data_IF_994454302183
#
_entry.id   IF_994454302183
#
_cell.length_a   1.000
_cell.length_b   1.000
_cell.length_c   1.000
_cell.angle_alpha   90.00
_cell.angle_beta   90.00
_cell.angle_gamma   90.00
#
_symmetry.space_group_name_H-M   'P 1'
#
loop_
_entity.id
_entity.type
_entity.pdbx_description
1 polymer ?
#
# COMPACT_ATOMS: atom_id res chain seq x y z
N UNK A 1 -18.26 14.85 14.24
CA UNK A 1 -17.34 14.37 14.09
C UNK A 1 -16.15 15.60 13.82
N UNK A 2 -14.73 15.39 14.62
CA UNK A 2 -13.60 16.83 15.16
C UNK A 2 -13.46 17.00 13.20
N UNK A 3 -13.20 17.72 12.90
CA UNK A 3 -12.44 18.55 11.69
C UNK A 3 -11.56 18.28 10.90
N UNK A 4 -11.31 17.57 10.40
CA UNK A 4 -10.32 17.04 8.96
C UNK A 4 -9.34 18.78 8.61
N UNK A 5 -7.92 18.51 9.39
CA UNK A 5 -7.11 19.63 9.40
C UNK A 5 -5.93 18.83 8.56
N UNK A 6 -5.31 19.33 7.64
CA UNK A 6 -4.13 18.91 6.70
C UNK A 6 -2.87 20.15 6.59
N UNK A 7 -1.38 19.42 7.54
CA UNK A 7 -0.18 20.09 7.47
C UNK A 7 0.21 19.48 6.35
N UNK A 8 1.52 20.28 5.94
CA UNK A 8 2.69 19.92 5.38
C UNK A 8 3.52 20.01 5.65
N UNK A 9 4.43 19.02 5.84
CA UNK A 9 6.11 19.27 6.30
C UNK A 9 6.80 20.07 5.10
N UNK A 10 8.37 20.12 4.90
CA UNK A 10 8.89 20.83 4.54
C UNK A 10 9.23 19.83 2.74
N UNK A 11 8.91 18.56 3.21
CA UNK A 11 9.53 17.72 2.17
C UNK A 11 9.26 17.41 0.54
N UNK A 12 7.55 17.71 0.84
CA UNK A 12 7.19 18.16 -0.29
C UNK A 12 5.76 18.17 -0.31
N UNK A 13 5.77 20.15 -0.52
CA UNK A 13 5.02 21.17 -0.04
C UNK A 13 3.68 20.62 -1.97
N UNK A 14 4.44 20.51 -2.49
CA UNK A 14 3.39 20.14 -4.34
C UNK A 14 2.64 19.00 -3.96
N UNK A 15 3.12 17.85 -3.40
CA UNK A 15 1.81 16.94 -3.26
C UNK A 15 1.02 17.20 -2.08
N UNK A 16 1.48 17.57 -0.98
CA UNK A 16 0.57 18.12 0.15
C UNK A 16 -0.56 19.24 -0.40
N UNK A 17 -0.18 19.73 -0.95
CA UNK A 17 -1.50 21.19 -1.98
C UNK A 17 -2.52 19.97 -3.19
N UNK A 18 -1.80 19.18 -3.81
CA UNK A 18 -2.46 18.10 -3.98
C UNK A 18 -3.31 17.92 -3.51
N UNK A 19 -3.46 16.90 -2.34
CA UNK A 19 -3.97 16.45 -1.89
C UNK A 19 -5.14 17.08 -0.91
N UNK A 20 -5.13 18.58 -0.31
CA UNK A 20 -5.84 19.68 -0.01
C UNK A 20 -6.78 19.52 -0.94
N UNK A 21 -6.08 20.15 -1.85
CA UNK A 21 -6.96 20.63 -3.50
C UNK A 21 -8.16 19.99 -3.61
N UNK A 22 -7.80 18.29 -3.67
CA UNK A 22 -8.59 17.32 -3.68
C UNK A 22 -9.70 17.04 -2.36
N UNK A 23 -9.21 17.42 -1.42
CA UNK A 23 -9.84 17.18 -0.60
C UNK A 23 -11.07 18.32 -0.15
N UNK A 24 -11.12 19.83 -1.17
CA UNK A 24 -11.04 20.72 -0.93
C UNK A 24 -11.22 21.54 0.42
N UNK A 25 -10.07 21.13 0.93
CA UNK A 25 -9.10 22.03 2.18
C UNK A 25 -8.04 22.69 1.79
N UNK A 26 -8.20 23.82 2.93
CA UNK A 26 -6.36 24.67 2.69
C UNK A 26 -5.45 23.49 3.31
N UNK A 27 -4.34 23.87 3.06
CA UNK A 27 -3.09 23.60 4.21
C UNK A 27 -3.28 24.48 5.94
N UNK A 28 -3.22 23.73 6.77
CA UNK A 28 -3.22 24.22 7.75
C UNK A 28 -1.74 24.80 7.80
N UNK A 29 -2.25 26.10 8.72
CA UNK A 29 -1.09 27.34 8.91
C UNK A 29 0.29 26.45 9.89
N UNK A 30 1.78 26.48 9.24
CA UNK A 30 2.28 26.06 10.18
C UNK A 30 3.81 26.71 9.78
N UNK A 31 4.54 27.35 10.77
CA UNK A 31 5.76 27.90 10.28
C UNK A 31 7.21 26.50 10.72
N UNK A 32 7.60 26.35 9.47
CA UNK A 32 8.63 25.82 9.77
C UNK A 32 10.05 26.26 9.53
N UNK A 33 10.74 26.37 10.21
CA UNK A 33 12.39 27.07 10.10
C UNK A 33 13.09 26.13 9.93
N UNK A 34 14.56 26.46 10.18
CA UNK A 34 16.20 25.94 10.48
C UNK A 34 16.74 27.47 11.28
N UNK A 35 16.98 27.02 12.44
CA UNK A 35 18.02 27.60 13.04
C UNK A 35 19.38 27.66 12.70
N UNK A 36 20.14 28.62 12.50
CA UNK A 36 21.51 28.82 12.46
C UNK A 36 22.31 27.55 12.56
N UNK A 37 21.99 26.62 13.89
CA UNK A 37 22.91 25.66 14.57
C UNK A 37 21.98 23.84 13.40
N UNK A 38 21.28 24.08 12.88
CA UNK A 38 20.69 23.07 11.80
C UNK A 38 19.48 22.52 12.66
N UNK A 39 19.06 23.06 13.87
CA UNK A 39 17.65 22.88 14.21
C UNK A 39 16.77 23.42 13.94
N UNK A 40 16.03 22.51 14.09
CA UNK A 40 14.60 21.91 12.88
C UNK A 40 13.74 22.76 14.16
N UNK A 41 12.53 23.76 13.99
CA UNK A 41 11.58 24.59 14.45
C UNK A 41 10.37 24.97 14.11
N UNK A 42 9.23 24.40 14.54
CA UNK A 42 8.01 24.21 14.10
C UNK A 42 7.23 25.02 15.41
N UNK A 43 6.26 25.84 14.22
CA UNK A 43 5.38 26.53 15.47
C UNK A 43 3.83 26.13 14.39
N UNK A 44 3.02 25.73 15.47
CA UNK A 44 1.79 25.78 14.66
C UNK A 44 0.59 26.77 14.63
N UNK A 45 0.42 27.42 13.87
CA UNK A 45 0.16 28.63 13.55
C UNK A 45 -1.62 28.48 13.53
N UNK A 46 -2.10 27.62 13.87
CA UNK A 46 -3.55 27.47 14.22
C UNK A 46 -3.90 26.63 15.23
N UNK A 47 -5.08 26.65 16.03
CA UNK A 47 -5.78 26.20 16.83
C UNK A 47 -6.33 23.99 16.16
N UNK A 48 -5.84 23.51 16.82
CA UNK A 48 -6.10 21.71 16.38
C UNK A 48 -6.37 20.86 17.67
N UNK A 49 -6.86 21.87 18.58
CA UNK A 49 -7.68 21.04 19.78
C UNK A 49 -9.31 20.40 19.09
N UNK A 50 -9.10 19.13 19.67
CA UNK A 50 -10.17 18.14 19.40
C UNK A 50 -10.45 18.16 18.16
N UNK A 51 -9.21 18.50 16.82
CA UNK A 51 -9.11 18.24 15.74
C UNK A 51 -8.33 16.61 15.37
N UNK A 52 -8.99 15.72 14.05
CA UNK A 52 -8.42 15.14 13.32
C UNK A 52 -7.24 15.10 12.69
N UNK A 53 -6.08 15.18 12.80
CA UNK A 53 -4.71 15.42 12.23
C UNK A 53 -4.26 15.35 11.37
N UNK A 54 -3.73 15.20 10.20
CA UNK A 54 -3.41 14.36 8.64
C UNK A 54 -1.93 15.52 8.56
N UNK A 55 -0.46 14.78 8.82
CA UNK A 55 0.84 15.48 9.10
C UNK A 55 1.19 14.82 7.40
N UNK A 56 1.46 15.11 6.13
CA UNK A 56 2.29 15.06 5.16
C UNK A 56 3.70 15.07 4.98
N UNK A 57 4.41 14.02 5.41
CA UNK A 57 6.04 14.28 5.04
C UNK A 57 6.74 13.03 4.27
N UNK A 58 7.10 12.76 3.36
CA UNK A 58 7.69 11.86 2.51
C UNK A 58 9.44 12.04 2.74
N UNK A 59 9.94 10.60 3.17
CA UNK A 59 11.22 10.28 3.83
C UNK A 59 12.06 10.67 2.52
N UNK A 60 12.20 12.20 1.82
CA UNK A 60 13.10 12.73 0.54
C UNK A 60 13.86 13.25 0.97
N UNK A 61 15.06 13.45 0.16
CA UNK A 61 16.00 14.74 0.48
C UNK A 61 17.17 14.89 1.87
N UNK A 62 16.83 15.88 2.64
CA UNK A 62 18.01 15.38 3.50
C UNK A 62 16.89 14.54 4.78
N UNK A 63 16.69 13.31 4.45
CA UNK A 63 15.78 12.10 5.55
C UNK A 63 15.66 12.59 7.03
N UNK A 64 16.91 12.63 7.52
CA UNK A 64 17.15 13.22 8.89
C UNK A 64 16.50 14.21 9.23
N UNK A 65 16.86 14.93 8.73
CA UNK A 65 15.67 16.71 8.72
C UNK A 65 13.92 16.80 8.81
N UNK A 66 13.92 15.84 7.87
CA UNK A 66 12.47 15.38 7.37
C UNK A 66 11.89 14.70 8.29
N UNK A 67 12.44 13.41 8.68
CA UNK A 67 12.09 12.40 9.50
C UNK A 67 12.01 13.52 11.53
N UNK A 68 12.88 14.38 11.73
CA UNK A 68 12.62 14.54 13.22
C UNK A 68 11.81 16.06 12.46
N UNK A 69 11.71 16.82 11.47
CA UNK A 69 10.41 17.84 11.41
C UNK A 69 9.48 16.98 11.65
N UNK A 70 8.97 15.71 11.20
CA UNK A 70 7.83 15.29 11.09
C UNK A 70 7.43 14.90 12.75
N UNK A 71 8.40 14.53 13.12
CA UNK A 71 8.31 14.05 14.84
C UNK A 71 7.76 15.12 15.82
N UNK A 72 8.85 16.59 15.60
CA UNK A 72 8.11 17.48 15.91
C UNK A 72 6.67 17.87 15.88
N UNK A 73 6.45 17.68 14.31
CA UNK A 73 5.03 18.48 14.53
C UNK A 73 4.06 17.52 15.00
N UNK A 74 3.99 16.21 15.22
CA UNK A 74 3.33 14.82 15.35
C UNK A 74 3.55 15.38 17.16
N UNK A 75 4.35 15.80 17.48
CA UNK A 75 4.31 15.81 18.86
C UNK A 75 3.83 16.92 19.41
N UNK A 76 3.84 18.57 18.74
CA UNK A 76 3.52 19.72 18.69
C UNK A 76 1.43 19.48 18.68
N UNK A 77 1.32 18.68 17.80
CA UNK A 77 -0.73 18.63 17.25
C UNK A 77 -1.02 17.61 18.41
N UNK A 78 0.16 16.58 18.90
CA UNK A 78 -0.26 16.05 20.24
C UNK A 78 -0.66 16.76 21.73
N UNK A 79 0.49 17.74 21.95
CA UNK A 79 0.64 18.14 22.90
C UNK A 79 -0.48 19.22 23.08
N UNK A 80 -0.99 19.67 22.10
CA UNK A 80 -2.37 21.07 21.48
C UNK A 80 -3.43 20.13 21.34
N UNK A 81 -4.01 18.87 21.60
CA UNK A 81 -4.75 18.31 22.47
C UNK A 81 -5.42 17.96 21.15
N UNK A 82 -5.00 17.69 19.69
CA UNK A 82 -5.36 16.85 18.63
C UNK A 82 -6.17 15.82 19.54
N UNK A 83 -7.86 15.68 18.89
CA UNK A 83 -7.53 13.99 18.93
C UNK A 83 -7.32 12.68 18.38
N UNK A 84 -6.82 13.11 17.20
CA UNK A 84 -5.99 12.01 16.49
C UNK A 84 -4.43 12.48 15.69
N UNK A 85 -3.76 11.85 15.80
CA UNK A 85 -3.00 12.32 14.77
C UNK A 85 -2.35 11.31 13.39
N UNK A 86 -2.52 11.05 12.80
CA UNK A 86 -2.47 10.76 11.36
C UNK A 86 -0.81 11.14 10.66
N UNK A 87 0.00 10.20 11.06
CA UNK A 87 1.26 10.52 9.73
C UNK A 87 1.21 9.54 8.57
N UNK A 88 1.36 10.87 7.43
CA UNK A 88 1.18 10.48 6.20
C UNK A 88 2.25 10.29 5.87
N UNK A 89 2.96 9.70 5.08
CA UNK A 89 4.37 8.94 4.87
C UNK A 89 4.38 7.85 3.76
N UNK A 90 4.31 9.22 2.29
CA UNK A 90 4.37 8.46 1.07
C UNK A 90 5.12 7.32 0.84
N UNK A 91 6.98 8.12 1.20
CA UNK A 91 7.96 7.50 0.91
C UNK A 91 8.26 6.97 2.57
N UNK A 92 8.36 6.10 2.71
CA UNK A 92 8.62 5.55 4.02
C UNK A 92 10.21 5.81 5.03
N UNK A 93 10.87 6.40 5.54
CA UNK A 93 12.04 6.46 5.85
C UNK A 93 12.90 5.16 6.09
N UNK A 94 13.97 5.00 5.84
CA UNK A 94 15.20 3.75 6.57
C UNK A 94 14.21 2.55 6.20
N UNK A 95 13.11 2.53 5.41
CA UNK A 95 12.71 1.26 4.97
C UNK A 95 13.72 -0.02 4.48
N UNK A 96 14.72 0.39 3.58
CA UNK A 96 15.56 -1.08 3.34
C UNK A 96 16.02 -1.16 4.71
N UNK A 97 16.37 -0.91 5.66
CA UNK A 97 17.03 -1.48 6.65
C UNK A 97 15.52 -1.82 7.83
N UNK A 98 15.21 -2.78 7.06
CA UNK A 98 14.20 -3.88 8.30
C UNK A 98 14.58 -4.95 8.46
N UNK A 99 15.69 -5.94 8.78
CA UNK A 99 16.10 -6.49 9.24
C UNK A 99 17.82 -6.73 9.07
N UNK A 100 18.10 -7.54 9.65
CA UNK A 100 19.81 -7.83 10.51
C UNK A 100 20.78 -8.62 9.30
N UNK A 101 20.57 -8.11 8.00
CA UNK A 101 21.25 -9.18 6.95
C UNK A 101 22.92 -8.98 7.23
N UNK A 102 23.25 -8.62 8.49
CA UNK A 102 24.70 -9.31 9.09
C UNK A 102 24.40 -9.00 10.17
N UNK A 103 25.45 -10.20 11.44
CA UNK A 103 25.57 -9.72 12.68
C UNK A 103 26.40 -8.06 12.82
N UNK A 104 25.37 -7.64 13.55
CA UNK A 104 25.62 -6.01 14.70
C UNK A 104 25.18 -5.06 13.83
N UNK A 105 24.04 -5.00 12.64
CA UNK A 105 23.60 -4.13 11.95
C UNK A 105 22.36 -3.17 12.62
N UNK A 106 22.03 -2.48 12.98
CA UNK A 106 20.52 -1.75 13.59
C UNK A 106 19.74 -2.47 12.60
N UNK A 107 17.98 -2.30 13.50
CA UNK A 107 16.84 -2.60 12.61
C UNK A 107 16.66 -0.78 12.18
N UNK A 108 16.90 0.04 11.77
CA UNK A 108 16.65 1.18 11.49
C UNK A 108 15.04 1.23 11.28
N UNK A 109 14.39 0.74 10.42
CA UNK A 109 12.91 0.70 10.51
C UNK A 109 12.41 0.81 11.54
N UNK A 110 12.50 -0.25 12.51
CA UNK A 110 11.82 -0.72 13.37
C UNK A 110 11.88 0.76 14.50
N UNK A 111 13.42 1.61 14.49
CA UNK A 111 13.61 2.25 15.43
C UNK A 111 12.74 3.66 14.77
N UNK A 112 12.57 3.99 13.45
CA UNK A 112 12.03 5.32 12.88
C UNK A 112 10.30 4.84 13.53
N UNK A 113 9.54 3.34 13.56
CA UNK A 113 8.15 3.08 13.82
C UNK A 113 8.10 3.51 15.47
N UNK A 114 9.34 2.77 15.92
CA UNK A 114 9.06 3.53 17.89
C UNK A 114 9.05 5.04 17.79
N UNK A 115 9.62 6.00 17.28
CA UNK A 115 9.98 7.10 17.26
C UNK A 115 8.26 7.86 17.27
N UNK A 116 8.26 7.40 15.74
CA UNK A 116 6.77 7.97 15.77
C UNK A 116 5.46 7.42 16.59
N UNK A 117 5.63 6.49 17.09
CA UNK A 117 4.84 6.26 17.87
C UNK A 117 4.97 6.51 18.98
N UNK A 118 6.70 7.12 19.91
CA UNK A 118 6.37 7.54 21.01
C UNK A 118 6.69 9.01 20.82
N UNK A 119 6.32 9.76 19.68
CA UNK A 119 6.21 11.20 19.12
C UNK A 119 4.43 11.67 19.34
N UNK A 120 3.91 10.33 19.37
CA UNK A 120 2.50 10.53 19.73
C UNK A 120 1.39 10.28 18.24
N UNK A 121 2.29 9.37 17.52
CA UNK A 121 1.41 9.19 16.06
C UNK A 121 0.34 8.14 16.24
N UNK A 122 -1.25 8.30 16.11
CA UNK A 122 -1.96 7.44 16.19
C UNK A 122 -2.51 6.29 15.31
N UNK A 123 -1.95 6.91 14.31
CA UNK A 123 -1.90 5.51 12.42
C UNK A 123 -1.27 6.54 11.37
N UNK A 124 -0.68 5.42 10.71
CA UNK A 124 0.17 5.94 9.97
C UNK A 124 -0.52 5.54 7.78
N UNK A 125 -0.25 6.10 7.58
CA UNK A 125 -0.99 5.84 6.31
C UNK A 125 0.40 5.93 5.45
N UNK A 126 1.00 5.57 4.59
CA UNK A 126 2.03 5.18 3.87
C UNK A 126 1.68 4.15 2.62
N UNK A 127 2.80 4.50 1.30
CA UNK A 127 2.71 3.82 0.11
C UNK A 127 3.80 2.72 -0.31
N UNK A 128 3.41 1.64 -0.72
CA UNK A 128 4.49 0.70 -1.23
C UNK A 128 5.86 0.19 -0.15
N UNK A 129 5.20 -0.17 0.95
CA UNK A 129 6.13 -0.29 1.90
C UNK A 129 7.55 -1.04 1.65
N UNK A 130 8.90 -0.95 1.65
CA UNK A 130 9.85 -2.28 0.85
C UNK A 130 9.34 -3.45 1.48
N UNK A 131 9.27 -3.35 2.74
CA UNK A 131 8.72 -4.97 3.29
C UNK A 131 7.66 -4.55 3.82
N UNK A 132 6.63 -5.81 3.33
CA UNK A 132 4.73 -5.27 4.14
C UNK A 132 5.25 -5.96 5.95
N UNK A 133 6.38 -6.70 6.08
CA UNK A 133 6.89 -6.49 7.76
C UNK A 133 6.75 -5.47 8.53
N UNK A 134 6.87 -4.34 8.04
CA UNK A 134 7.07 -2.99 8.38
C UNK A 134 5.87 -2.82 9.22
N UNK A 135 4.58 -2.98 9.04
CA UNK A 135 3.47 -2.85 9.16
C UNK A 135 3.63 -3.47 10.93
N UNK A 136 4.00 -4.56 10.82
CA UNK A 136 4.81 -5.60 12.18
C UNK A 136 5.08 -4.50 12.93
N UNK A 137 5.71 -3.41 12.68
CA UNK A 137 6.94 -2.78 13.52
C UNK A 137 5.89 -2.00 14.39
N UNK A 138 4.41 -1.27 14.05
CA UNK A 138 3.70 -0.65 14.86
C UNK A 138 2.46 -1.29 15.71
N UNK A 139 2.31 -0.98 16.74
CA UNK A 139 1.37 -1.40 17.54
C UNK A 139 -0.02 -0.35 17.14
N UNK A 140 0.30 0.53 16.63
CA UNK A 140 -0.74 1.13 15.86
C UNK A 140 -1.21 1.38 14.54
N UNK A 141 -2.56 1.20 14.22
CA UNK A 141 -2.57 0.77 12.93
C UNK A 141 -1.75 1.52 11.37
N UNK A 142 -1.82 0.85 10.60
CA UNK A 142 -0.90 1.37 9.15
C UNK A 142 -1.51 0.96 7.78
N UNK A 143 -2.04 2.03 7.79
CA UNK A 143 -2.69 1.76 6.33
C UNK A 143 -1.20 1.86 5.01
N UNK A 144 -0.67 0.37 4.49
CA UNK A 144 -0.07 0.29 3.57
C UNK A 144 -0.89 0.31 1.77
N UNK A 145 -0.76 1.76 1.36
CA UNK A 145 -1.59 1.38 -0.11
C UNK A 145 -0.14 1.17 -1.12
N UNK A 146 -1.14 1.19 -2.29
CA UNK A 146 -0.38 0.32 -3.43
C UNK A 146 -0.36 1.27 -4.61
N UNK A 147 0.77 1.42 -5.04
CA UNK A 147 0.52 2.23 -6.37
C UNK A 147 0.01 1.34 -7.86
N UNK A 148 0.04 -0.03 -7.57
CA UNK A 148 0.43 -1.20 -8.26
C UNK A 148 -1.24 -1.21 -9.29
N UNK A 149 -2.22 -0.39 -8.77
CA UNK A 149 -3.47 0.02 -9.87
C UNK A 149 -3.22 0.53 -10.92
N UNK A 150 -2.36 1.94 -10.07
CA UNK A 150 -2.33 3.39 -11.15
C UNK A 150 -0.88 2.67 -12.12
N UNK A 151 0.03 1.67 -11.66
CA UNK A 151 0.93 1.06 -12.60
C UNK A 151 0.07 0.46 -13.62
N UNK A 152 -0.68 -0.63 -13.22
CA UNK A 152 -1.26 -1.63 -14.65
C UNK A 152 -2.04 -0.62 -15.33
N UNK A 153 -2.55 0.32 -14.81
CA UNK A 153 -3.35 1.07 -15.50
C UNK A 153 -2.44 2.08 -16.97
N UNK A 154 -1.26 2.72 -16.22
CA UNK A 154 -0.18 3.25 -16.64
C UNK A 154 0.16 2.54 -17.82
N UNK A 155 0.68 1.08 -17.85
CA UNK A 155 1.02 0.20 -18.54
C UNK A 155 0.03 0.17 -19.63
N UNK A 156 -0.59 -0.11 -19.47
CA UNK A 156 -2.31 -0.23 -20.50
C UNK A 156 -2.51 0.54 -21.37
N UNK A 157 -1.96 1.88 -20.94
CA UNK A 157 -2.62 3.07 -21.96
C UNK A 157 -1.05 3.77 -22.15
N UNK A 158 0.04 3.39 -21.98
CA UNK A 158 0.85 3.86 -22.58
C UNK A 158 2.05 2.96 -23.53
N UNK A 159 1.84 1.68 -22.86
CA UNK A 159 2.65 0.85 -23.76
C UNK A 159 1.86 -0.38 -24.74
N UNK A 160 1.57 -0.53 -26.37
CA UNK A 160 0.92 -0.75 -27.18
C UNK A 160 0.87 -2.64 -26.61
N UNK A 161 1.85 -3.27 -26.93
CA UNK A 161 2.27 -3.93 -26.68
C UNK A 161 2.39 -5.30 -25.30
N UNK A 162 1.45 -4.45 -24.20
CA UNK A 162 1.25 -4.58 -23.08
C UNK A 162 0.71 -6.29 -22.79
N UNK A 163 0.50 -6.70 -23.82
CA UNK A 163 -0.33 -7.97 -23.71
C UNK A 163 0.91 -8.96 -23.81
N UNK A 164 2.04 -8.80 -24.85
CA UNK A 164 2.45 -9.70 -25.29
C UNK A 164 4.32 -9.33 -24.71
N UNK A 165 3.93 -8.68 -23.56
CA UNK A 165 4.90 -7.79 -22.55
C UNK A 165 5.17 -8.34 -21.53
N UNK A 166 6.55 -8.42 -21.25
CA UNK A 166 7.34 -9.40 -19.88
C UNK A 166 7.70 -8.60 -18.16
N UNK A 167 7.00 -9.09 -17.46
CA UNK A 167 7.27 -8.08 -16.55
C UNK A 167 8.43 -8.95 -15.33
N UNK A 168 9.65 -8.01 -15.30
CA UNK A 168 10.65 -7.80 -14.71
C UNK A 168 11.18 -7.79 -13.45
N UNK A 169 11.80 -8.73 -12.70
CA UNK A 169 12.20 -8.14 -11.30
C UNK A 169 13.51 -7.81 -11.53
N UNK A 170 14.18 -6.72 -11.05
CA UNK A 170 15.82 -6.45 -10.91
C UNK A 170 16.40 -7.44 -9.76
N UNK A 171 15.66 -7.79 -8.46
CA UNK A 171 16.61 -8.48 -8.20
C UNK A 171 15.28 -9.96 -7.58
N UNK A 172 15.80 -10.67 -6.48
CA UNK A 172 15.34 -11.95 -6.28
C UNK A 172 14.01 -11.22 -5.08
N UNK A 173 14.28 -9.84 -4.37
CA UNK A 173 13.15 -9.33 -3.34
C UNK A 173 12.01 -8.96 -4.49
N UNK A 174 12.13 -8.32 -5.50
CA UNK A 174 10.70 -8.30 -5.83
C UNK A 174 10.51 -9.22 -6.66
N UNK A 175 10.28 -10.70 -6.64
CA UNK A 175 9.46 -11.33 -7.23
C UNK A 175 8.04 -11.31 -7.17
N UNK A 176 7.92 -11.70 -5.59
CA UNK A 176 6.10 -10.86 -5.31
C UNK A 176 5.83 -9.79 -6.01
N UNK A 177 6.17 -9.34 -6.29
CA UNK A 177 5.39 -7.70 -6.75
C UNK A 177 5.63 -7.64 -8.43
N UNK A 178 6.28 -8.50 -8.96
CA UNK A 178 6.20 -8.55 -10.48
C UNK A 178 5.26 -10.16 -10.66
N UNK A 179 5.59 -10.88 -10.04
CA UNK A 179 4.02 -12.04 -9.93
C UNK A 179 2.38 -11.39 -9.89
N UNK A 180 2.62 -10.63 -9.16
CA UNK A 180 1.08 -9.91 -9.08
C UNK A 180 0.78 -9.04 -10.20
N UNK A 181 1.47 -8.16 -10.58
CA UNK A 181 1.32 -7.36 -11.69
C UNK A 181 0.96 -8.39 -12.97
N UNK A 182 2.12 -9.63 -13.14
CA UNK A 182 2.24 -10.04 -14.46
C UNK A 182 0.79 -11.25 -14.43
N UNK A 183 0.24 -11.52 -13.37
CA UNK A 183 -1.04 -12.53 -13.32
C UNK A 183 -1.90 -12.00 -13.40
N UNK A 184 -2.30 -9.90 -12.95
CA UNK A 184 -3.40 -9.30 -13.12
C UNK A 184 -3.33 -8.82 -14.80
N UNK A 185 -2.35 -8.65 -15.45
CA UNK A 185 -1.80 -8.65 -16.46
C UNK A 185 -2.46 -9.76 -17.98
N UNK A 186 -2.42 -10.90 -17.06
CA UNK A 186 -2.09 -12.40 -17.78
C UNK A 186 -0.67 -11.87 -18.75
N UNK A 187 0.00 -11.48 -18.47
CA UNK A 187 1.33 -11.94 -18.78
C UNK A 187 2.31 -12.35 -18.07
N UNK A 188 3.77 -12.97 -18.81
CA UNK A 188 5.11 -13.94 -18.18
C UNK A 188 5.98 -12.65 -17.06
N UNK A 189 6.46 -12.96 -16.67
CA UNK A 189 7.50 -12.69 -16.09
C UNK A 189 8.67 -13.51 -15.95
N UNK A 190 9.48 -12.36 -15.63
CA UNK A 190 11.40 -12.58 -15.37
C UNK A 190 11.31 -11.84 -14.63
N UNK A 191 13.31 -12.61 -13.87
CA UNK A 191 13.60 -12.23 -13.04
C UNK A 191 15.15 -12.11 -13.12
N UNK A 192 15.80 -10.73 -12.64
CA UNK A 192 17.30 -11.13 -12.52
C UNK A 192 17.72 -11.26 -11.27
N UNK A 193 18.52 -12.39 -11.31
CA UNK A 193 19.11 -13.13 -9.98
C UNK A 193 20.55 -11.87 -10.01
N UNK A 194 21.68 -10.87 -9.32
CA UNK A 194 23.15 -10.87 -9.15
C UNK A 194 23.71 -11.80 -8.08
N UNK A 195 24.57 -12.06 -8.54
CA UNK A 195 25.45 -13.12 -8.21
C UNK A 195 26.34 -12.75 -7.97
N UNK A 196 26.19 -12.24 -6.58
CA UNK A 196 27.86 -11.37 -5.68
C UNK A 196 28.74 -12.20 -5.52
N UNK A 197 30.09 -12.34 -6.24
CA UNK A 197 31.51 -12.75 -6.10
C UNK A 197 32.31 -12.65 -5.23
N UNK A 198 32.93 -13.05 -4.86
CA UNK A 198 33.85 -12.67 -3.60
C UNK A 198 35.12 -11.25 -4.32
N UNK A 199 35.50 -10.21 -3.59
CA UNK A 199 36.18 -9.06 -3.90
C UNK A 199 37.10 -9.50 -4.78
N UNK A 200 37.17 -8.95 -6.16
CA UNK A 200 37.97 -9.21 -7.33
C UNK A 200 36.99 -9.47 -8.31
N UNK A 201 36.01 -10.20 -8.55
CA UNK A 201 35.39 -10.29 -9.92
C UNK A 201 34.29 -9.45 -9.80
N UNK A 202 34.36 -9.36 -11.68
CA UNK A 202 32.91 -8.72 -11.82
C UNK A 202 31.44 -9.32 -11.65
N UNK A 203 30.49 -8.29 -10.54
CA UNK A 203 29.44 -9.31 -10.59
C UNK A 203 28.69 -9.65 -11.58
N UNK A 204 27.87 -11.13 -12.19
CA UNK A 204 27.35 -11.08 -13.21
C UNK A 204 25.81 -11.74 -12.78
N UNK A 205 25.34 -11.19 -13.67
CA UNK A 205 23.52 -10.77 -13.53
C UNK A 205 23.00 -12.38 -14.34
N UNK A 206 22.12 -13.41 -13.89
CA UNK A 206 21.51 -14.12 -14.64
C UNK A 206 20.21 -13.47 -14.72
N UNK A 207 19.68 -13.54 -15.46
CA UNK A 207 18.24 -14.14 -16.29
C UNK A 207 17.65 -14.58 -16.36
N UNK A 208 16.59 -15.36 -15.46
CA UNK A 208 15.47 -16.21 -15.33
C UNK A 208 14.37 -15.55 -16.09
N UNK A 209 14.24 -16.40 -17.25
CA UNK A 209 12.81 -16.13 -18.02
C UNK A 209 13.05 -15.90 -19.47
N UNK A 210 12.12 -15.83 -20.42
CA UNK A 210 12.66 -15.63 -21.90
C UNK A 210 12.14 -13.90 -22.27
N UNK A 211 12.75 -13.48 -22.54
CA UNK A 211 12.46 -11.98 -22.57
C UNK A 211 13.04 -11.56 -24.32
N UNK A 212 12.94 -12.33 -25.08
CA UNK A 212 13.26 -12.22 -26.35
C UNK A 212 12.25 -11.68 -27.53
N UNK A 213 12.25 -10.90 -28.28
CA UNK A 213 11.53 -10.31 -28.91
C UNK A 213 10.17 -9.72 -28.41
N UNK A 214 10.25 -9.50 -27.00
CA UNK A 214 8.98 -8.93 -26.07
C UNK A 214 9.55 -7.82 -25.69
N UNK A 215 8.48 -6.45 -25.25
CA UNK A 215 9.05 -5.73 -24.67
C UNK A 215 9.29 -5.79 -23.06
N UNK A 216 10.57 -5.84 -22.43
CA UNK A 216 10.12 -5.77 -20.78
C UNK A 216 10.24 -4.97 -19.96
N UNK A 217 9.42 -5.01 -19.04
CA UNK A 217 8.55 -3.38 -18.07
C UNK A 217 9.76 -4.44 -16.92
N UNK A 218 10.78 -3.46 -16.55
CA UNK A 218 11.18 -3.95 -14.86
C UNK A 218 10.03 -3.35 -13.51
N UNK A 219 9.98 -3.61 -12.68
CA UNK A 219 9.20 -3.13 -11.91
C UNK A 219 9.48 -3.19 -10.55
N UNK A 220 10.23 -2.47 -10.04
CA UNK A 220 10.78 -2.29 -8.38
C UNK A 220 9.96 -1.06 -7.56
N UNK A 221 9.93 -1.21 -5.99
CA UNK A 221 9.13 -0.12 -5.09
C UNK A 221 10.12 1.23 -5.20
N UNK A 222 11.20 1.17 -5.07
CA UNK A 222 12.53 1.95 -5.31
C UNK A 222 13.69 1.99 -6.20
N UNK A 223 14.12 3.29 -6.68
CA UNK A 223 15.45 2.87 -7.11
C UNK A 223 16.43 4.53 -6.44
N UNK A 224 17.11 4.11 -6.39
CA UNK A 224 18.46 4.98 -5.41
C UNK A 224 19.20 5.76 -6.60
N UNK A 225 20.61 5.04 -6.47
CA UNK A 225 21.62 5.30 -7.55
C UNK A 225 21.39 4.76 -8.96
N UNK A 226 20.45 4.05 -9.21
CA UNK A 226 20.37 3.16 -10.88
C UNK A 226 21.02 2.36 -11.26
N UNK A 227 22.36 2.05 -10.39
CA UNK A 227 23.27 1.38 -11.03
C UNK A 227 22.48 -0.44 -11.19
N UNK A 228 21.73 -0.49 -10.86
CA UNK A 228 21.14 -1.89 -10.65
C UNK A 228 20.18 -2.04 -12.03
N UNK A 229 19.23 -1.48 -11.99
CA UNK A 229 18.52 -0.99 -12.54
C UNK A 229 19.06 -0.74 -14.47
N UNK A 230 19.71 -0.11 -14.31
CA UNK A 230 20.79 0.06 -15.47
C UNK A 230 21.50 -1.54 -15.93
N UNK A 231 21.99 -1.70 -15.18
CA UNK A 231 22.57 -3.06 -15.65
C UNK A 231 22.21 -4.03 -16.10
N UNK A 232 20.63 -4.03 -15.23
CA UNK A 232 19.17 -4.97 -15.53
C UNK A 232 19.20 -4.31 -17.19
N UNK A 233 18.96 -3.08 -17.30
CA UNK A 233 19.03 -2.80 -18.76
C UNK A 233 19.50 -3.51 -20.24
N UNK A 234 20.61 -3.53 -19.73
CA UNK A 234 21.28 -3.54 -20.38
C UNK A 234 21.27 -5.37 -20.50
N UNK A 235 21.33 -5.69 -19.80
CA UNK A 235 20.97 -7.75 -20.06
C UNK A 235 19.98 -7.71 -20.59
N UNK A 236 19.06 -6.93 -20.35
CA UNK A 236 17.24 -7.39 -21.32
C UNK A 236 17.99 -7.48 -22.58
N UNK A 237 18.63 -5.52 -22.97
CA UNK A 237 18.82 -5.74 -24.29
C UNK A 237 19.54 -7.11 -24.85
N UNK A 238 20.81 -7.08 -24.37
CA UNK A 238 21.39 -8.36 -24.35
C UNK A 238 21.16 -10.07 -24.97
N UNK A 239 20.25 -9.80 -23.96
CA UNK A 239 18.73 -10.97 -24.00
C UNK A 239 17.72 -11.07 -25.03
N UNK A 240 17.82 -10.03 -26.41
CA UNK A 240 17.17 -9.40 -27.00
C UNK A 240 15.72 -9.47 -26.58
N UNK A 241 15.51 -8.29 -25.53
CA UNK A 241 13.99 -7.65 -25.51
C UNK A 241 14.07 -6.46 -26.59
N UNK A 242 13.40 -5.89 -26.85
CA UNK A 242 12.45 -4.99 -27.86
C UNK A 242 13.26 -4.02 -27.24
N UNK A 243 12.16 -3.38 -26.11
CA UNK A 243 12.10 -2.17 -25.51
C UNK A 243 12.06 -2.56 -24.06
N UNK A 244 12.95 -1.80 -23.48
CA UNK A 244 13.14 -1.93 -21.70
C UNK A 244 12.31 -0.62 -21.02
N UNK A 245 11.38 -0.78 -20.08
CA UNK A 245 10.26 0.20 -19.49
C UNK A 245 11.14 0.00 -18.17
N UNK A 246 11.24 0.91 -17.25
CA UNK A 246 11.55 0.43 -15.72
C UNK A 246 10.32 1.74 -15.36
N UNK A 247 9.60 1.19 -14.20
CA UNK A 247 8.44 1.66 -13.45
C UNK A 247 8.89 1.14 -11.74
N UNK A 248 8.67 2.36 -11.12
CA UNK A 248 9.52 2.35 -9.67
C UNK A 248 8.48 3.25 -8.92
N UNK A 249 7.89 2.54 -7.75
CA UNK A 249 7.05 3.68 -6.94
C UNK A 249 7.71 4.50 -6.88
N UNK A 250 8.76 4.14 -5.84
CA UNK A 250 9.98 5.61 -5.21
C UNK A 250 10.85 5.94 -5.68
N UNK A 251 11.07 7.34 -6.49
CA UNK A 251 12.13 8.06 -7.51
C UNK A 251 12.92 8.27 -6.70
N UNK A 252 14.19 7.60 -5.63
CA UNK A 252 14.92 9.07 -5.02
C UNK A 252 16.10 9.27 -5.68
N UNK A 253 16.38 8.65 -6.82
CA UNK A 253 17.04 9.14 -8.08
C UNK A 253 18.62 9.98 -7.18
N UNK A 254 19.21 9.40 -6.24
CA UNK A 254 20.47 9.98 -5.56
C UNK A 254 21.48 10.20 -6.62
N UNK A 255 22.35 10.94 -6.02
CA UNK A 255 24.33 11.27 -7.12
C UNK A 255 23.58 10.54 -8.39
N UNK A 256 24.54 9.81 -8.90
CA UNK A 256 24.96 9.33 -10.42
C UNK A 256 23.75 8.49 -11.62
N UNK A 257 22.39 8.65 -10.62
CA UNK A 257 21.48 8.27 -11.15
C UNK A 257 20.48 8.64 -12.66
N UNK A 258 20.51 10.20 -12.79
CA UNK A 258 20.32 10.67 -13.27
C UNK A 258 20.90 10.43 -14.89
N UNK A 259 22.05 11.03 -15.01
CA UNK A 259 23.15 10.55 -16.26
C UNK A 259 23.07 9.25 -16.42
N UNK A 260 22.84 8.21 -15.25
CA UNK A 260 22.63 6.97 -15.78
C UNK A 260 21.30 6.51 -16.66
N UNK A 261 20.63 7.24 -16.01
CA UNK A 261 19.22 6.44 -16.88
C UNK A 261 19.17 7.38 -18.27
N UNK A 262 19.39 8.54 -18.80
CA UNK A 262 19.61 8.75 -19.73
C UNK A 262 20.48 8.08 -20.82
N UNK A 263 21.79 7.59 -20.29
CA UNK A 263 22.90 6.83 -21.04
C UNK A 263 22.14 5.36 -21.12
N UNK A 264 21.60 4.98 -20.44
CA UNK A 264 20.63 3.49 -20.07
C UNK A 264 19.45 3.07 -21.07
N UNK A 265 19.48 2.05 -22.00
CA UNK A 265 18.43 1.89 -22.86
C UNK A 265 17.12 1.85 -22.45
N UNK A 266 16.66 2.85 -21.85
CA UNK A 266 15.12 2.98 -21.51
C UNK A 266 14.58 4.17 -22.43
N UNK A 267 13.48 3.00 -22.71
CA UNK A 267 12.29 3.83 -23.31
C UNK A 267 11.63 5.27 -22.49
N UNK A 268 10.96 4.49 -21.08
CA UNK A 268 10.70 5.51 -20.00
C UNK A 268 11.46 4.70 -18.77
N UNK A 269 11.13 5.91 -17.73
CA UNK A 269 11.16 5.77 -16.78
C UNK A 269 10.16 6.19 -15.89
N UNK A 270 9.51 5.59 -15.25
CA UNK A 270 8.13 5.56 -14.66
C UNK A 270 7.91 5.92 -13.07
N UNK A 271 7.78 6.80 -12.52
CA UNK A 271 7.89 6.82 -10.96
C UNK A 271 6.43 7.33 -10.60
N UNK A 272 5.92 7.66 -9.26
CA UNK A 272 5.32 8.15 -8.29
C UNK A 272 5.86 9.38 -8.15
N UNK A 273 5.09 10.71 -7.91
CA UNK A 273 5.19 11.58 -6.83
C UNK A 273 5.44 11.30 -5.47
N UNK A 274 5.75 10.02 -5.01
CA UNK A 274 5.72 10.38 -3.49
C UNK A 274 7.05 10.85 -2.91
N UNK A 275 7.91 11.50 -4.34
CA UNK A 275 9.21 11.94 -3.78
C UNK A 275 9.10 13.01 -4.70
N UNK A 276 9.33 14.05 -4.65
CA UNK A 276 9.67 15.05 -5.55
C UNK A 276 10.86 14.95 -6.90
N UNK A 277 10.26 15.48 -8.22
CA UNK A 277 10.26 14.78 -9.34
C UNK A 277 10.67 15.94 -10.28
N UNK A 278 9.95 17.32 -9.99
CA UNK A 278 10.04 18.27 -11.07
C UNK A 278 11.66 18.69 -11.66
N UNK A 279 12.33 18.74 -10.85
CA UNK A 279 13.90 18.98 -11.20
C UNK A 279 14.60 17.94 -11.85
N UNK A 280 14.57 16.61 -11.72
CA UNK A 280 14.48 15.48 -12.32
C UNK A 280 14.12 15.21 -13.60
N UNK A 281 12.77 15.64 -13.37
CA UNK A 281 12.39 15.39 -15.27
C UNK A 281 12.86 16.70 -16.19
N UNK A 282 12.99 18.34 -15.75
CA UNK A 282 13.94 18.98 -16.39
C UNK A 282 15.10 18.39 -16.71
N UNK A 283 16.10 18.05 -16.16
CA UNK A 283 17.10 17.23 -16.33
C UNK A 283 17.28 15.04 -17.48
N UNK A 284 16.36 15.36 -16.88
CA UNK A 284 15.88 13.96 -18.04
C UNK A 284 14.53 13.47 -18.43
N UNK A 285 14.81 13.85 -19.74
CA UNK A 285 13.11 13.59 -20.82
C UNK A 285 12.68 12.18 -20.58
N UNK A 286 13.44 11.36 -20.37
CA UNK A 286 12.69 9.91 -19.83
C UNK A 286 11.96 9.66 -19.16
N UNK A 287 12.00 10.75 -17.87
CA UNK A 287 11.39 10.43 -16.02
C UNK A 287 9.98 10.79 -16.83
N UNK A 288 8.64 9.93 -16.43
CA UNK A 288 7.03 10.32 -16.26
C UNK A 288 6.89 9.85 -14.84
N UNK A 289 5.44 10.74 -14.79
CA UNK A 289 5.52 10.78 -13.25
C UNK A 289 4.19 10.45 -13.21
N UNK A 290 3.71 9.35 -12.25
CA UNK A 290 2.18 9.04 -12.27
C UNK A 290 1.50 9.82 -10.75
N UNK A 291 1.19 10.83 -11.36
CA UNK A 291 0.21 11.48 -9.79
C UNK A 291 -0.45 10.70 -8.71
N UNK A 292 -0.57 10.15 -7.85
CA UNK A 292 -1.01 9.74 -6.45
C UNK A 292 -1.38 10.35 -5.12
N UNK A 293 -1.56 11.64 -5.76
CA UNK A 293 -2.23 12.50 -4.85
C UNK A 293 -3.95 12.09 -4.88
N UNK A 294 -4.20 11.78 -5.39
CA UNK A 294 -5.81 11.40 -5.48
C UNK A 294 -5.86 9.59 -4.39
N UNK A 295 -5.36 9.02 -4.54
CA UNK A 295 -5.02 7.53 -3.91
C UNK A 295 -4.73 8.30 -2.36
N UNK A 296 -3.46 9.19 -2.10
CA UNK A 296 -3.61 9.46 -0.50
C UNK A 296 -4.78 10.37 -0.40
N UNK A 297 -5.45 11.36 -1.00
CA UNK A 297 -6.26 11.76 -0.94
C UNK A 297 -7.72 11.25 -0.23
N UNK A 298 -8.10 10.06 -1.08
CA UNK A 298 -9.57 8.63 -0.74
C UNK A 298 -9.11 8.73 0.80
N UNK A 299 -7.63 7.89 0.26
CA UNK A 299 -7.21 7.20 1.54
C UNK A 299 -7.81 8.10 3.21
N UNK A 300 -6.93 9.42 2.89
CA UNK A 300 -7.41 10.44 4.47
C UNK A 300 -9.03 10.55 4.51
N UNK A 301 -9.55 10.88 3.45
CA UNK A 301 -11.16 11.04 3.65
C UNK A 301 -11.93 9.74 4.09
N UNK A 302 -11.29 8.19 3.49
CA UNK A 302 -12.06 6.94 3.92
C UNK A 302 -11.73 6.86 5.84
N UNK A 303 -10.15 7.52 6.09
CA UNK A 303 -10.12 6.75 7.49
C UNK A 303 -10.59 8.32 8.09
N UNK A 304 -11.16 9.43 7.74
CA UNK A 304 -11.74 10.06 8.51
C UNK A 304 -12.99 9.79 8.85
N UNK A 305 -13.87 9.79 7.48
CA UNK A 305 -15.16 8.95 7.61
C UNK A 305 -15.17 7.54 8.45
N UNK A 306 -14.34 7.23 8.85
CA UNK A 306 -14.35 5.63 9.74
C UNK A 306 -14.84 4.20 8.51
N UNK A 307 -14.78 4.88 7.02
CA UNK A 307 -14.97 3.70 6.16
C UNK A 307 -14.29 2.88 5.33
N UNK A 308 -13.97 1.86 5.38
CA UNK A 308 -13.16 0.39 5.08
C UNK A 308 -12.01 1.07 3.52
N UNK A 309 -11.19 0.84 3.67
CA UNK A 309 -10.04 0.78 2.96
C UNK A 309 -10.05 -0.16 1.76
N UNK A 310 -10.67 -1.25 2.35
CA UNK A 310 -10.39 -2.40 1.91
C UNK A 310 -11.19 -2.41 0.26
N UNK A 311 -12.06 -1.52 0.01
CA UNK A 311 -13.43 -1.36 -0.80
C UNK A 311 -11.66 -1.11 -2.60
N UNK A 312 -10.86 -0.93 -2.27
CA UNK A 312 -10.12 -0.14 -3.33
C UNK A 312 -9.79 -1.95 -4.53
N UNK A 313 -9.80 -3.07 -3.08
CA UNK A 313 -9.05 -4.41 -4.02
C UNK A 313 -10.20 -4.79 -5.53
N UNK A 314 -11.41 -4.13 -5.21
CA UNK A 314 -12.23 -4.86 -6.71
C UNK A 314 -13.22 -3.93 -7.32
N UNK A 315 -13.09 -2.40 -7.12
CA UNK A 315 -13.98 -1.44 -7.34
C UNK A 315 -13.72 -0.95 -9.15
N UNK A 316 -14.18 -1.83 -9.76
CA UNK A 316 -14.64 -1.83 -11.53
C UNK A 316 -15.36 -0.38 -11.54
N UNK A 317 -15.74 0.42 -11.96
CA UNK A 317 -16.09 1.53 -12.82
C UNK A 317 -17.54 0.68 -12.94
N UNK A 318 -18.36 1.22 -12.20
CA UNK A 318 -20.02 0.68 -12.92
C UNK A 318 -19.95 1.47 -14.43
N UNK A 319 -20.91 1.23 -15.14
CA UNK A 319 -21.72 1.44 -16.16
C UNK A 319 -22.66 2.68 -15.36
N UNK A 320 -22.62 3.85 -15.92
CA UNK A 320 -23.95 4.44 -15.63
C UNK A 320 -25.14 3.87 -15.75
N UNK A 321 -25.94 4.54 -15.14
CA UNK A 321 -27.24 3.68 -14.96
C UNK A 321 -27.83 4.05 -16.06
N UNK A 322 -28.92 3.52 -16.96
CA UNK A 322 -29.22 3.80 -18.21
C UNK A 322 -30.46 4.77 -17.81
N UNK A 323 -30.52 6.06 -18.68
CA UNK A 323 -31.20 7.04 -18.77
C UNK A 323 -32.39 6.43 -19.59
N UNK A 324 -33.66 6.31 -18.19
CA UNK A 324 -34.98 6.09 -18.79
C UNK A 324 -35.60 7.03 -19.66
N UNK A 325 -36.17 6.66 -20.20
CA UNK A 325 -36.83 7.46 -21.34
C UNK A 325 -38.09 7.54 -20.69
N UNK A 326 -38.96 9.27 -20.75
CA UNK A 326 -40.07 9.79 -20.08
C UNK A 326 -41.24 8.61 -20.40
N UNK A 327 -42.19 8.25 -19.71
CA UNK A 327 -43.53 7.52 -19.86
C UNK A 327 -43.62 6.43 -19.36
N UNK A 328 -44.15 6.25 -18.16
CA UNK A 328 -45.39 4.98 -17.75
C UNK A 328 -45.16 4.65 -16.55
N UNK A 329 -46.32 5.28 -15.85
CA UNK A 329 -46.67 4.92 -14.52
C UNK A 329 -47.11 3.87 -14.18
N UNK A 330 -46.27 2.73 -13.74
CA UNK A 330 -46.63 1.22 -13.47
C UNK A 330 -47.06 2.02 -11.78
N UNK A 331 -48.58 1.11 -11.39
CA UNK A 331 -48.73 1.12 -9.87
C UNK A 331 -48.34 -0.21 -9.50
N UNK A 332 -47.60 0.03 -8.66
CA UNK A 332 -46.94 -1.24 -7.85
C UNK A 332 -47.80 -1.29 -6.90
N UNK A 333 -48.59 -2.47 -6.91
CA UNK A 333 -49.50 -3.64 -5.79
C UNK A 333 -48.61 -4.48 -5.04
N UNK A 334 -48.63 -4.30 -4.20
CA UNK A 334 -47.84 -5.37 -3.24
C UNK A 334 -48.87 -6.96 -3.27
N UNK A 335 -48.28 -7.76 -3.73
CA UNK A 335 -49.07 -8.84 -3.67
C UNK A 335 -48.54 -10.16 -3.13
N UNK A 336 -48.43 -10.27 -1.78
CA UNK A 336 -48.48 -11.35 -0.98
C UNK A 336 -48.81 -12.49 -1.35
N UNK A 337 -48.13 -13.82 -2.26
CA UNK A 337 -48.59 -15.05 -2.66
C UNK A 337 -48.39 -16.02 -1.32
N UNK A 338 -49.22 -16.36 -0.69
CA UNK A 338 -49.00 -17.47 0.10
C UNK A 338 -49.52 -18.57 -0.88
N UNK A 339 -48.76 -19.87 -0.50
CA UNK A 339 -48.90 -20.83 -1.02
C UNK A 339 -50.20 -21.43 -0.97
N UNK A 340 -51.05 -22.19 -2.12
CA UNK A 340 -51.96 -23.78 -1.77
C UNK A 340 -51.88 -24.67 -2.72
N UNK A 341 -52.03 -25.43 -1.93
CA UNK A 341 -51.98 -27.18 -2.33
C UNK A 341 -52.77 -27.62 -3.09
N UNK A 342 -52.38 -28.88 -3.88
CA UNK A 342 -53.00 -30.16 -4.82
C UNK A 342 -53.81 -30.23 -6.07
N UNK A 343 -53.05 -31.38 -5.80
CA UNK A 343 -53.36 -32.62 -5.67
C UNK A 343 -52.55 -34.09 -6.72
N UNK A 344 -52.16 -35.08 -5.66
CA UNK A 344 -51.48 -36.37 -6.42
C UNK A 344 -52.22 -36.87 -7.33
N UNK A 345 -51.39 -38.16 -8.23
CA UNK A 345 -51.26 -39.40 -8.10
C UNK A 345 -49.76 -39.84 -8.59
N UNK A 346 -49.46 -40.41 -7.36
CA UNK A 346 -49.51 -41.81 -7.48
C UNK A 346 -48.42 -42.72 -8.73
N UNK A 347 -47.40 -43.13 -8.35
CA UNK A 347 -46.93 -44.06 -7.29
C UNK A 347 -45.22 -44.23 -6.52
N UNK A 348 -44.97 -44.02 -5.51
CA UNK A 348 -44.79 -45.18 -4.51
C UNK A 348 -43.07 -45.46 -4.43
N UNK A 349 -42.48 -45.07 -3.75
CA UNK A 349 -41.31 -45.48 -2.41
C UNK A 349 -41.34 -44.67 -1.47
N UNK A 350 -41.77 -44.33 -0.40
CA UNK A 350 -41.25 -44.10 1.05
C UNK A 350 -39.98 -44.26 1.37
N UNK A 351 -38.50 -43.95 1.68
CA UNK A 351 -39.25 -42.79 3.19
C UNK A 351 -38.09 -41.63 3.83
N UNK A 352 -37.93 -40.69 3.93
CA UNK A 352 -37.48 -39.57 4.97
C UNK A 352 -35.99 -39.40 4.78
N UNK A 353 -35.11 -38.00 5.27
CA UNK A 353 -35.91 -37.20 5.61
C UNK A 353 -34.61 -36.11 6.27
N UNK A 354 -34.50 -35.22 5.94
CA UNK A 354 -33.67 -34.31 6.00
C UNK A 354 -32.18 -33.77 5.31
N UNK A 355 -31.83 -32.94 4.96
CA UNK A 355 -30.86 -32.07 4.41
C UNK A 355 -30.19 -31.57 5.58
N UNK A 356 -28.73 -31.64 5.29
CA UNK A 356 -27.47 -30.16 5.49
C UNK A 356 -26.21 -30.55 5.28
N UNK A 357 -26.23 -29.38 4.18
CA UNK A 357 -24.48 -29.64 3.39
C UNK A 357 -24.11 -29.34 4.55
N UNK A 358 -23.01 -30.59 4.76
CA UNK A 358 -21.94 -30.25 5.97
C UNK A 358 -20.66 -29.77 4.90
N UNK A 359 -20.13 -28.84 5.33
CA UNK A 359 -18.65 -29.24 5.36
C UNK A 359 -17.69 -29.81 5.88
N UNK A 360 -16.89 -30.68 5.58
CA UNK A 360 -15.80 -31.53 6.45
C UNK A 360 -14.35 -30.86 6.34
N UNK A 361 -14.35 -30.78 7.34
CA UNK A 361 -12.82 -30.73 7.80
C UNK A 361 -12.06 -31.72 9.14
N UNK A 362 -11.48 -32.61 8.80
CA UNK A 362 -10.63 -33.89 9.24
C UNK A 362 -10.35 -33.34 10.37
N UNK A 363 -10.57 -34.09 11.79
CA UNK A 363 -8.99 -33.99 12.88
C UNK A 363 -9.53 -35.13 13.63
N UNK A 364 -9.61 -36.11 13.07
CA UNK A 364 -10.02 -37.51 13.93
C UNK A 364 -8.72 -37.84 14.94
N UNK A 365 -9.01 -37.84 15.84
CA UNK A 365 -8.57 -38.81 17.01
C UNK A 365 -8.75 -38.51 18.61
N UNK A 366 -9.89 -39.25 18.73
CA UNK A 366 -10.20 -39.23 20.33
C UNK A 366 -11.71 -39.09 20.84
N UNK A 367 -12.67 -40.42 20.68
CA UNK A 367 -13.81 -39.72 21.50
C UNK A 367 -14.12 -39.51 23.25
N UNK A 368 -14.76 -38.74 23.52
CA UNK A 368 -16.06 -39.22 24.43
C UNK A 368 -17.16 -37.71 24.99
N UNK A 369 -18.03 -38.21 25.57
CA UNK A 369 -19.38 -36.95 25.28
C UNK A 369 -19.03 -36.00 26.11
N UNK A 370 -20.39 -34.95 26.39
CA UNK A 370 -21.33 -34.28 27.09
C UNK A 370 -21.96 -33.51 26.90
N UNK A 371 -23.54 -33.39 26.56
CA UNK A 371 -24.45 -32.53 26.70
C UNK A 371 -24.17 -31.24 26.26
N UNK A 372 -25.38 -30.66 25.55
CA UNK A 372 -25.83 -29.22 25.16
C UNK A 372 -26.80 -29.02 26.22
N UNK A 373 -26.01 -27.69 26.81
CA UNK A 373 -27.16 -27.30 27.47
C UNK A 373 -27.28 -25.46 26.91
N UNK A 374 -28.64 -25.33 26.45
CA UNK A 374 -28.88 -23.82 25.67
C UNK A 374 -29.97 -23.42 26.65
N UNK A 375 -29.58 -21.88 27.69
CA UNK A 375 -30.52 -20.93 28.04
C UNK A 375 -31.11 -20.05 26.63
N UNK A 376 -31.89 -19.11 26.60
CA UNK A 376 -32.60 -18.51 25.69
C UNK A 376 -32.53 -17.13 25.98
N UNK A 377 -31.92 -16.55 24.70
CA UNK A 377 -31.83 -15.04 24.52
C UNK A 377 -32.78 -14.15 25.00
N UNK A 378 -32.01 -13.20 25.82
CA UNK A 378 -33.06 -11.61 26.04
C UNK A 378 -31.92 -10.58 26.54
N UNK A 379 -32.36 -9.60 25.62
CA UNK A 379 -31.61 -8.24 25.32
C UNK A 379 -30.87 -7.63 24.81
N UNK A 380 -31.00 -6.54 23.46
CA UNK A 380 -29.80 -5.97 23.35
C UNK A 380 -29.10 -4.92 24.45
N UNK A 381 -27.74 -4.67 24.04
CA UNK A 381 -26.97 -3.33 24.54
C UNK A 381 -25.88 -3.58 24.22
N UNK A 382 -25.17 -3.08 23.43
CA UNK A 382 -23.55 -2.70 23.24
C UNK A 382 -22.50 -3.84 22.93
N UNK A 383 -22.16 -4.03 21.96
CA UNK A 383 -20.10 -3.98 22.60
C UNK A 383 -19.73 -4.75 20.67
N UNK A 384 -18.79 -3.14 20.69
CA UNK A 384 -17.46 -3.87 20.06
C UNK A 384 -17.04 -5.31 19.18
N UNK A 385 -16.69 -4.81 18.01
CA UNK A 385 -16.03 -6.10 17.16
C UNK A 385 -14.70 -5.92 18.04
N UNK A 386 -14.19 -6.64 19.01
CA UNK A 386 -13.02 -6.91 19.13
C UNK A 386 -11.91 -8.35 18.76
N UNK A 387 -11.89 -8.60 17.61
CA UNK A 387 -11.11 -9.70 17.37
C UNK A 387 -9.96 -9.70 18.66
N UNK A 388 -9.83 -10.71 19.47
CA UNK A 388 -8.60 -11.24 20.68
C UNK A 388 -8.45 -12.20 19.68
N UNK A 389 -7.87 -12.43 19.36
CA UNK A 389 -7.15 -13.51 19.48
C UNK A 389 -6.34 -14.26 21.07
N UNK A 390 -6.99 -15.37 21.01
CA UNK A 390 -6.71 -15.90 22.32
C UNK A 390 -5.24 -16.90 22.66
N UNK A 391 -4.60 -16.26 23.36
CA UNK A 391 -3.18 -16.15 23.57
C UNK A 391 -3.23 -17.43 24.52
N UNK A 392 -3.06 -18.76 24.51
CA UNK A 392 -2.70 -19.99 25.57
C UNK A 392 -1.53 -19.38 26.39
N UNK A 393 -2.71 -19.95 27.60
CA UNK A 393 -2.01 -19.43 29.20
C UNK A 393 -0.61 -21.17 29.08
N UNK A 394 0.45 -20.45 29.27
CA UNK A 394 1.58 -21.91 29.43
C UNK A 394 1.67 -21.45 30.95
N UNK A 395 0.86 -22.76 31.43
CA UNK A 395 0.47 -22.76 33.00
C UNK A 395 1.75 -23.65 33.52
N UNK A 396 2.44 -23.09 35.20
CA UNK A 396 3.67 -23.59 35.34
C UNK A 396 2.72 -25.37 35.87
N UNK A 397 3.79 -26.09 35.55
CA UNK A 397 4.23 -27.43 36.33
C UNK A 397 5.14 -27.27 37.41
N UNK A 398 5.57 -27.39 38.67
CA UNK A 398 6.22 -27.94 39.15
C UNK A 398 6.38 -28.90 39.92
N UNK A 399 6.94 -29.80 40.30
CA UNK A 399 7.28 -30.94 41.31
C UNK A 399 7.25 -32.48 41.07
N UNK A 400 7.95 -33.24 40.89
CA UNK A 400 9.14 -33.96 41.27
C UNK A 400 10.61 -34.18 40.98
#
# INVERSE_FOLDING_TARGET
MPNIVLFSGSSHHDLSQKVADRLGLELGKVITKKFSNQETCVEIGESVRGEDVYIIQSGCGEINDNLMELLIMINACKIASSSRVTAVIPCFPYARQDKKDKSRAPISAKLVANMLSVAGADHIITMDLHASQIQGFFDIAVDNLYAEPAVLQWIKENIPEWKDCIIVSPDAGGAKRVTSIADRLNVDFALIHKERKKANEVDRMVLVGDVKDRVAIMVDDMADTCGTICHAADKLIDAGATKVYAILTHGIFSGPAISRINNAPFEAVVVTNTIPQEEKMKACPKIQVIDISMILAEAIRRTHNATCLCEEEEAHPSPPPPTRPPGRRFLASCVLQRGSERPRSSDSLKSTLHGNSHCYVNFGLGLAPLSLWVPPLSDATSRSCVCRAAGMHAGHIGLF
#
